data_IF_814049707845
#
_entry.id   IF_814049707845
#
_cell.length_a   1.000
_cell.length_b   1.000
_cell.length_c   1.000
_cell.angle_alpha   90.00
_cell.angle_beta   90.00
_cell.angle_gamma   90.00
#
_symmetry.space_group_name_H-M   'P 1'
#
loop_
_entity.id
_entity.type
_entity.pdbx_description
1 polymer ?
#
# COMPACT_ATOMS: atom_id res chain seq x y z
N UNK A 1 7.68 5.13 -19.65
CA UNK A 1 6.73 4.59 -18.59
C UNK A 1 5.37 4.63 -19.03
N UNK A 2 4.26 3.36 -19.10
CA UNK A 2 2.83 3.27 -19.57
C UNK A 2 2.13 3.73 -17.98
N UNK A 3 0.84 3.89 -18.27
CA UNK A 3 0.23 4.29 -16.85
C UNK A 3 0.24 3.08 -15.84
N UNK A 4 0.19 1.80 -15.86
CA UNK A 4 0.23 0.57 -15.09
C UNK A 4 1.63 1.01 -14.37
N UNK A 5 2.68 0.74 -14.95
CA UNK A 5 3.74 0.72 -14.75
C UNK A 5 3.95 2.04 -12.90
N UNK A 6 3.61 3.25 -13.46
CA UNK A 6 3.35 4.23 -13.45
C UNK A 6 2.37 4.39 -12.18
N UNK A 7 1.51 3.47 -12.26
CA UNK A 7 0.96 2.99 -10.58
C UNK A 7 1.82 2.11 -9.80
N UNK A 8 2.36 0.72 -10.33
CA UNK A 8 2.83 0.69 -9.40
C UNK A 8 4.58 0.70 -8.88
N UNK A 9 4.44 1.91 -9.38
CA UNK A 9 5.70 2.44 -8.72
C UNK A 9 5.44 3.29 -7.61
N UNK A 10 4.08 4.08 -7.96
CA UNK A 10 3.37 4.90 -6.98
C UNK A 10 3.41 4.06 -6.00
N UNK A 11 2.16 2.94 -5.83
CA UNK A 11 1.76 1.99 -4.85
C UNK A 11 3.17 1.31 -3.97
N UNK A 12 4.19 0.91 -4.33
CA UNK A 12 5.19 0.61 -4.23
C UNK A 12 5.93 1.66 -2.68
N UNK A 13 5.71 2.87 -3.64
CA UNK A 13 6.98 3.81 -2.96
C UNK A 13 5.85 4.37 -1.77
N UNK A 14 4.58 4.49 -1.80
CA UNK A 14 3.58 4.88 -0.71
C UNK A 14 3.47 3.56 0.44
N UNK A 15 3.59 2.33 -0.12
CA UNK A 15 3.39 0.79 1.32
C UNK A 15 4.95 1.41 1.73
N UNK A 16 6.25 1.39 1.01
CA UNK A 16 7.36 1.77 1.78
C UNK A 16 7.30 3.17 2.29
N UNK A 17 6.49 4.04 2.46
CA UNK A 17 6.05 5.28 3.03
C UNK A 17 5.74 4.90 4.34
N UNK A 18 4.17 4.11 3.88
CA UNK A 18 3.62 3.66 5.45
C UNK A 18 4.63 3.36 6.48
N UNK A 19 5.43 1.47 5.94
CA UNK A 19 6.00 0.84 6.73
C UNK A 19 6.98 1.62 7.45
N UNK A 20 7.60 2.76 6.82
CA UNK A 20 8.92 3.47 7.67
C UNK A 20 8.22 4.09 8.82
N UNK A 21 6.57 4.63 8.67
CA UNK A 21 6.50 5.82 9.81
C UNK A 21 5.94 4.77 10.88
N UNK A 22 5.52 3.15 10.91
CA UNK A 22 5.36 2.09 11.86
C UNK A 22 6.65 1.64 12.22
N UNK A 23 7.74 1.12 11.89
CA UNK A 23 9.00 0.59 11.48
C UNK A 23 9.28 0.73 13.13
N UNK A 24 10.00 -0.51 13.69
CA UNK A 24 10.39 -0.42 14.94
C UNK A 24 9.78 0.42 16.06
N UNK A 25 8.37 0.13 15.92
CA UNK A 25 7.72 1.17 16.61
C UNK A 25 6.18 0.03 17.35
N UNK A 26 6.22 0.19 18.73
CA UNK A 26 5.34 -0.69 19.04
C UNK A 26 3.95 0.45 18.53
N UNK A 27 2.67 -0.69 18.75
CA UNK A 27 1.52 -0.10 18.66
C UNK A 27 1.23 0.59 19.74
N UNK A 28 1.78 1.37 20.72
CA UNK A 28 1.16 2.01 21.61
C UNK A 28 2.40 3.73 21.29
N UNK A 29 3.48 3.16 21.00
CA UNK A 29 4.22 4.31 20.63
C UNK A 29 3.76 5.12 19.30
N UNK A 30 3.13 4.06 18.67
CA UNK A 30 2.80 4.90 16.88
C UNK A 30 1.35 5.72 17.51
N UNK A 31 0.74 4.92 18.10
CA UNK A 31 -0.80 5.91 17.86
C UNK A 31 -0.75 6.61 18.57
N UNK A 32 0.53 7.54 19.81
CA UNK A 32 0.71 8.40 20.72
C UNK A 32 1.69 9.41 20.03
N UNK A 33 1.86 9.28 18.60
CA UNK A 33 3.04 9.79 17.97
C UNK A 33 2.29 10.73 16.45
N UNK A 34 1.18 11.80 17.01
CA UNK A 34 0.53 12.52 16.26
C UNK A 34 1.05 12.77 14.74
N UNK A 35 1.99 12.84 14.47
CA UNK A 35 3.10 13.40 13.25
C UNK A 35 2.90 11.93 12.21
N UNK A 36 3.62 11.19 13.18
CA UNK A 36 3.85 9.71 12.32
C UNK A 36 1.64 8.54 12.30
N UNK A 37 0.96 9.20 13.18
CA UNK A 37 -0.24 8.77 12.52
C UNK A 37 -1.00 9.46 11.78
N UNK A 38 -1.07 10.77 11.83
CA UNK A 38 -1.37 11.97 10.88
C UNK A 38 -1.00 11.17 8.78
N UNK A 39 0.25 11.27 9.47
CA UNK A 39 1.31 10.98 8.11
C UNK A 39 0.61 9.71 7.83
N UNK A 40 0.87 8.79 8.07
CA UNK A 40 0.14 7.45 7.99
C UNK A 40 -1.38 7.28 7.74
N UNK A 41 -2.43 8.34 7.98
CA UNK A 41 -3.45 8.13 7.22
C UNK A 41 -3.41 8.64 6.20
N UNK A 42 -2.79 9.54 6.05
CA UNK A 42 -2.92 10.42 4.33
C UNK A 42 -2.07 9.13 3.35
N UNK A 43 -1.18 7.90 3.74
CA UNK A 43 -0.82 7.13 3.08
C UNK A 43 -1.61 6.12 3.00
N UNK A 44 -2.79 6.03 4.10
CA UNK A 44 -3.69 4.56 3.97
C UNK A 44 -4.60 5.27 2.44
N UNK A 45 -5.05 6.48 2.44
CA UNK A 45 -5.71 7.06 1.30
C UNK A 45 -5.04 7.10 -0.11
N UNK A 46 -3.50 7.28 -0.47
CA UNK A 46 -2.89 7.36 -1.26
C UNK A 46 -2.87 5.79 -1.57
N UNK A 47 -2.40 5.07 -1.15
CA UNK A 47 -2.56 3.51 -1.25
C UNK A 47 -4.29 2.80 -2.00
N UNK A 48 -4.85 3.34 -1.30
CA UNK A 48 -6.08 2.76 -1.67
C UNK A 48 -6.68 3.40 -2.89
N UNK A 49 -6.41 4.64 -3.56
CA UNK A 49 -6.69 5.08 -4.77
C UNK A 49 -5.47 4.58 -5.32
N UNK A 50 -4.56 4.41 -5.19
CA UNK A 50 -3.48 3.87 -6.36
C UNK A 50 -4.19 2.27 -6.76
N UNK A 51 -4.09 1.80 -5.42
CA UNK A 51 -4.53 0.21 -5.79
C UNK A 51 -5.98 0.22 -6.69
N UNK A 52 -6.79 0.92 -6.10
CA UNK A 52 -7.91 0.67 -7.17
C UNK A 52 -8.26 1.40 -8.50
N UNK A 53 -7.65 2.50 -8.95
CA UNK A 53 -6.86 2.24 -10.34
C UNK A 53 -6.01 1.18 -11.09
N UNK A 54 -5.30 0.61 -10.26
CA UNK A 54 -4.71 -0.17 -11.08
C UNK A 54 -5.26 -1.33 -11.08
N UNK A 55 -6.33 -1.61 -10.64
CA UNK A 55 -7.38 -3.20 -10.22
C UNK A 55 -8.15 -2.59 -11.55
N UNK A 56 -8.25 -1.33 -11.79
CA UNK A 56 -8.96 -1.06 -13.19
C UNK A 56 -8.63 -0.99 -14.33
N UNK A 57 -6.63 -1.27 -14.23
CA UNK A 57 -6.37 -1.31 -15.47
C UNK A 57 -5.76 -2.65 -15.30
N UNK A 58 -5.23 -3.41 -14.87
CA UNK A 58 -5.22 -4.71 -14.93
C UNK A 58 -6.61 -5.54 -15.46
N UNK A 59 -5.97 -5.40 -16.79
CA UNK A 59 -7.10 -6.46 -17.53
C UNK A 59 -6.91 -7.93 -17.89
N UNK A 60 -7.87 -8.47 -18.76
CA UNK A 60 -7.45 -9.82 -18.74
C UNK A 60 -6.01 -10.06 -19.28
N UNK A 61 -5.32 -9.36 -19.47
CA UNK A 61 -4.18 -9.06 -20.84
C UNK A 61 -2.49 -9.40 -19.59
N UNK A 62 -2.74 -10.31 -18.70
CA UNK A 62 -2.20 -11.01 -17.81
C UNK A 62 -0.81 -9.70 -17.28
N UNK A 63 -1.62 -8.90 -16.50
CA UNK A 63 -0.51 -8.09 -15.55
C UNK A 63 0.06 -9.27 -14.91
N UNK A 64 1.53 -8.39 -14.21
CA UNK A 64 2.51 -9.41 -13.99
C UNK A 64 2.04 -9.53 -12.52
N UNK A 65 1.13 -8.09 -12.31
CA UNK A 65 0.65 -8.09 -10.44
C UNK A 65 -0.98 -8.77 -10.81
N UNK A 66 -1.21 -10.35 -9.95
CA UNK A 66 -2.44 -10.46 -9.56
C UNK A 66 -3.52 -9.48 -8.83
N UNK A 67 -4.71 -9.56 -9.28
CA UNK A 67 -5.86 -8.53 -9.01
C UNK A 67 -6.21 -8.98 -7.44
N UNK A 68 -5.93 -10.12 -6.97
CA UNK A 68 -6.09 -10.59 -5.62
C UNK A 68 -4.71 -9.75 -4.50
N UNK A 69 -3.91 -9.59 -5.02
CA UNK A 69 -2.90 -9.15 -4.37
C UNK A 69 -3.19 -7.58 -4.12
N UNK A 70 -3.71 -7.05 -4.66
CA UNK A 70 -4.06 -5.89 -4.65
C UNK A 70 -5.81 -5.07 -4.17
N UNK A 71 -6.06 -6.12 -3.43
CA UNK A 71 -7.35 -5.96 -2.68
C UNK A 71 -7.04 -5.94 -1.54
N UNK A 72 -6.61 -5.97 -0.78
CA UNK A 72 -6.20 -5.46 0.73
C UNK A 72 -6.28 -4.15 0.42
N UNK A 73 -4.90 -3.57 -0.45
CA UNK A 73 -4.51 -2.41 -0.51
C UNK A 73 -5.78 -1.50 -1.01
N UNK A 74 -6.31 -2.17 -1.50
CA UNK A 74 -7.50 -1.29 -2.35
C UNK A 74 -8.75 -1.03 -1.40
N UNK A 75 -9.14 -1.71 -0.07
CA UNK A 75 -10.01 -1.84 0.34
C UNK A 75 -9.45 -1.18 1.69
N UNK A 76 -8.25 -0.82 1.87
CA UNK A 76 -7.55 -0.81 3.27
C UNK A 76 -8.22 0.70 3.60
N UNK A 77 -8.58 1.90 2.82
CA UNK A 77 -8.72 3.17 3.59
C UNK A 77 -10.67 2.80 4.31
N UNK A 78 -11.18 1.80 3.38
CA UNK A 78 -12.41 1.54 3.75
C UNK A 78 -12.55 0.77 4.85
N UNK A 79 -11.58 -0.51 4.95
CA UNK A 79 -11.48 -0.67 6.47
C UNK A 79 -11.16 0.01 8.09
N UNK A 80 -10.22 0.92 7.18
CA UNK A 80 -9.45 1.98 8.55
C UNK A 80 -10.58 2.89 8.97
N UNK A 81 -10.67 3.56 7.69
CA UNK A 81 -12.05 5.06 7.87
C UNK A 81 -13.24 4.41 7.66
N UNK A 82 -14.30 3.80 9.07
CA UNK A 82 -15.36 3.72 9.03
C UNK A 82 -16.51 4.60 9.42
N UNK A 83 -17.62 5.07 9.25
CA UNK A 83 -18.11 6.04 10.36
C UNK A 83 -17.34 6.82 10.61
N UNK A 84 -17.55 7.83 11.75
CA UNK A 84 -16.45 8.41 12.33
C UNK A 84 -15.37 8.24 13.22
N UNK A 85 -15.04 6.74 12.53
CA UNK A 85 -13.97 6.28 13.41
C UNK A 85 -12.68 5.93 12.60
N UNK A 86 -11.52 5.88 13.60
CA UNK A 86 -10.55 5.07 12.71
C UNK A 86 -10.31 3.84 13.29
N UNK A 87 -9.88 2.40 12.26
CA UNK A 87 -9.53 1.67 13.08
C UNK A 87 -7.61 1.73 13.14
N UNK A 88 -7.38 1.72 14.21
CA UNK A 88 -5.70 2.54 14.61
C UNK A 88 -4.92 0.31 14.05
N UNK A 89 -6.01 -0.39 14.91
CA UNK A 89 -5.10 -1.53 14.70
C UNK A 89 -5.48 -2.39 13.47
N UNK A 90 -6.04 -2.34 12.87
CA UNK A 90 -6.20 -2.85 11.59
C UNK A 90 -4.96 -1.76 10.55
N UNK A 91 -4.74 -0.21 10.82
CA UNK A 91 -3.87 0.29 10.05
C UNK A 91 -2.22 -0.15 10.57
N UNK A 92 -2.26 -0.71 11.90
CA UNK A 92 -1.44 -0.68 11.99
C UNK A 92 -0.59 -2.14 11.65
N UNK A 93 -1.10 -3.45 11.47
CA UNK A 93 -0.85 -4.38 11.79
C UNK A 93 -0.89 -4.83 9.74
N UNK A 94 -2.26 -3.52 9.28
CA UNK A 94 -1.71 -3.73 7.32
C UNK A 94 -0.26 -3.74 7.02
N UNK A 95 0.58 -2.34 7.76
CA UNK A 95 1.65 -2.14 7.75
C UNK A 95 2.71 -3.18 7.99
N UNK A 96 2.36 -4.00 9.14
CA UNK A 96 3.56 -4.78 9.77
C UNK A 96 3.70 -6.13 8.91
N UNK A 97 2.32 -6.79 8.91
CA UNK A 97 2.04 -7.95 7.99
C UNK A 97 1.67 -8.28 6.78
N UNK A 98 0.92 -6.94 6.29
CA UNK A 98 0.52 -7.36 4.75
C UNK A 98 1.37 -6.07 3.81
N UNK A 99 1.83 -5.40 3.96
CA UNK A 99 2.60 -4.14 3.35
C UNK A 99 4.24 -4.47 3.09
N UNK A 100 4.95 -5.50 3.87
CA UNK A 100 6.15 -6.50 3.34
C UNK A 100 5.65 -7.38 2.27
N UNK A 101 4.76 -7.87 2.04
CA UNK A 101 4.41 -8.56 1.33
C UNK A 101 4.49 -8.13 -0.06
N UNK A 102 3.74 -6.96 -0.12
CA UNK A 102 3.14 -6.79 -1.04
C UNK A 102 4.41 -5.86 -1.70
N UNK A 103 4.78 -5.41 -1.19
CA UNK A 103 6.56 -4.27 -1.42
C UNK A 103 7.37 -5.36 -1.97
N UNK A 104 7.57 -6.62 -1.53
CA UNK A 104 7.97 -7.94 -1.89
C UNK A 104 7.88 -7.30 -3.88
N UNK A 105 6.55 -8.03 -3.82
CA UNK A 105 5.89 -8.33 -5.11
C UNK A 105 6.45 -7.29 -6.04
N UNK A 106 5.97 -6.10 -5.86
CA UNK A 106 5.96 -4.99 -6.44
C UNK A 106 7.61 -4.78 -6.92
N UNK A 107 8.51 -5.25 -5.81
CA UNK A 107 9.46 -5.21 -5.82
C UNK A 107 10.47 -5.73 -7.33
N UNK A 108 9.64 -6.79 -7.32
CA UNK A 108 10.48 -8.02 -8.16
C UNK A 108 9.98 -7.58 -9.63
N UNK A 109 8.85 -7.21 -9.76
CA UNK A 109 8.33 -6.75 -11.08
C UNK A 109 8.79 -5.54 -11.63
N UNK A 110 9.06 -4.88 -10.94
CA UNK A 110 10.23 -3.28 -10.93
C UNK A 110 11.74 -3.81 -11.14
N UNK A 111 11.94 -4.88 -10.81
CA UNK A 111 13.15 -5.58 -10.49
C UNK A 111 13.34 -6.00 -12.75
N UNK A 112 12.63 -6.91 -12.76
CA UNK A 112 12.00 -7.40 -14.06
C UNK A 112 12.33 -6.05 -14.86
N UNK A 113 11.55 -5.08 -14.87
CA UNK A 113 11.40 -3.82 -15.88
C UNK A 113 12.58 -3.61 -16.60
N UNK A 114 13.56 -3.37 -15.71
CA UNK A 114 14.88 -3.01 -15.44
C UNK A 114 16.11 -4.05 -16.31
N UNK A 115 15.88 -5.46 -16.01
CA UNK A 115 16.50 -6.39 -16.58
C UNK A 115 15.98 -6.89 -17.94
N UNK A 116 15.33 -6.38 -18.27
CA UNK A 116 14.18 -6.60 -19.73
C UNK A 116 14.92 -5.96 -21.07
N UNK A 117 16.48 -5.19 -20.38
CA UNK A 117 16.67 -4.39 -22.22
C UNK A 117 17.69 -5.08 -22.34
#
# INVERSE_FOLDING_TARGET
MNEEQELIFGLRRWLIKGTKYINNRSFDDFIHDEMAFDATCFVVEMISEIATRLISKIDEYSSQISVEILKNPAELQRNVFFDDNIDMEFMYDFFINEAPKIILVLTNVVYLWKTKK
#
